data_IF_461482726767
#
_entry.id   IF_461482726767
#
_cell.length_a   1.000
_cell.length_b   1.000
_cell.length_c   1.000
_cell.angle_alpha   90.00
_cell.angle_beta   90.00
_cell.angle_gamma   90.00
#
_symmetry.space_group_name_H-M   'P 1'
#
loop_
_entity.id
_entity.type
_entity.pdbx_description
1 polymer ?
#
# COMPACT_ATOMS: atom_id res chain seq x y z
N UNK A 1 4.17 -27.77 45.53
CA UNK A 1 4.16 -26.76 44.38
C UNK A 1 3.12 -26.99 43.45
N UNK A 2 1.91 -26.11 43.66
CA UNK A 2 0.54 -25.87 43.29
C UNK A 2 0.36 -25.77 41.85
N UNK A 3 -0.26 -26.86 41.38
CA UNK A 3 -0.77 -26.51 39.66
C UNK A 3 -1.77 -26.63 39.60
N UNK A 4 -2.08 -25.31 39.40
CA UNK A 4 -3.52 -24.90 38.75
C UNK A 4 -3.91 -25.22 37.60
N UNK A 5 -4.91 -26.01 37.09
CA UNK A 5 -4.97 -25.90 35.44
C UNK A 5 -5.47 -24.79 35.06
N UNK A 6 -4.90 -23.69 34.26
CA UNK A 6 -5.46 -23.16 33.17
C UNK A 6 -6.34 -23.46 31.69
N UNK A 7 -7.67 -22.84 31.69
CA UNK A 7 -8.77 -23.36 30.68
C UNK A 7 -8.95 -21.98 30.03
N UNK A 8 -8.34 -22.03 28.80
CA UNK A 8 -8.67 -21.39 27.96
C UNK A 8 -9.13 -21.72 26.61
N UNK A 9 -10.53 -21.04 26.58
CA UNK A 9 -11.65 -21.41 25.20
C UNK A 9 -10.97 -20.39 24.56
N UNK A 10 -10.50 -20.90 23.39
CA UNK A 10 -10.76 -19.80 21.34
C UNK A 10 -11.67 -20.23 21.14
N UNK A 11 -12.19 -19.75 20.65
CA UNK A 11 -13.39 -19.34 19.22
C UNK A 11 -12.96 -19.79 18.08
N UNK A 12 -12.55 -21.16 17.70
CA UNK A 12 -11.79 -21.42 16.46
C UNK A 12 -12.42 -21.14 15.09
N UNK A 13 -12.25 -19.62 14.32
CA UNK A 13 -12.75 -19.47 13.01
C UNK A 13 -10.94 -20.51 12.71
N UNK A 14 -10.74 -21.97 12.29
CA UNK A 14 -9.58 -22.30 11.85
C UNK A 14 -8.61 -21.75 11.22
N UNK A 15 -7.62 -20.96 12.33
CA UNK A 15 -6.94 -19.88 11.81
C UNK A 15 -6.90 -18.74 10.35
N UNK A 16 -8.30 -18.47 10.53
CA UNK A 16 -8.01 -17.61 9.24
C UNK A 16 -9.51 -16.56 9.22
N UNK A 17 -9.41 -16.00 9.93
CA UNK A 17 -10.33 -14.76 10.58
C UNK A 17 -10.45 -13.72 9.47
N UNK A 18 -9.65 -13.60 8.38
CA UNK A 18 -9.87 -12.82 7.04
C UNK A 18 -10.84 -13.47 6.01
N UNK A 19 -10.84 -14.86 6.32
CA UNK A 19 -11.71 -15.89 5.16
C UNK A 19 -13.08 -15.53 5.16
N UNK A 20 -14.08 -15.24 4.55
CA UNK A 20 -15.21 -15.04 4.70
C UNK A 20 -16.26 -16.57 3.96
N UNK A 21 -15.77 -17.41 3.75
CA UNK A 21 -16.57 -18.81 2.86
C UNK A 21 -16.58 -19.44 4.28
N UNK A 22 -17.46 -20.17 5.24
CA UNK A 22 -17.20 -21.45 5.92
C UNK A 22 -17.46 -22.67 5.38
N UNK A 23 -16.87 -22.97 4.09
CA UNK A 23 -17.31 -24.38 3.45
C UNK A 23 -16.02 -24.69 2.34
N UNK A 24 -14.99 -23.39 2.15
CA UNK A 24 -13.67 -23.95 1.44
C UNK A 24 -13.90 -24.20 0.13
N UNK A 25 -15.08 -24.19 -0.82
CA UNK A 25 -14.93 -24.52 -2.05
C UNK A 25 -13.83 -23.84 -3.09
N UNK A 26 -12.74 -23.48 -2.93
CA UNK A 26 -12.05 -22.38 -3.15
C UNK A 26 -11.13 -23.11 -3.50
N UNK A 27 -10.50 -23.13 -5.03
CA UNK A 27 -9.30 -23.55 -5.76
C UNK A 27 -7.87 -23.28 -5.53
N UNK A 28 -7.63 -23.82 -4.79
CA UNK A 28 -6.34 -23.63 -4.56
C UNK A 28 -5.15 -24.56 -5.17
N UNK A 29 -4.10 -23.48 -5.85
CA UNK A 29 -3.05 -23.82 -6.44
C UNK A 29 -1.88 -23.75 -5.21
N UNK A 30 -1.57 -25.33 -5.71
CA UNK A 30 0.41 -25.32 -4.72
C UNK A 30 1.11 -24.49 -5.87
N UNK A 31 1.89 -23.63 -4.79
CA UNK A 31 2.98 -22.99 -5.64
C UNK A 31 4.30 -23.16 -4.32
N UNK A 32 5.44 -22.86 -4.54
CA UNK A 32 6.39 -22.51 -3.88
C UNK A 32 6.77 -21.26 -3.30
N UNK A 33 6.76 -21.34 -1.92
CA UNK A 33 7.00 -19.87 -1.86
C UNK A 33 8.98 -20.31 -1.47
N UNK A 34 9.32 -18.22 -1.41
CA UNK A 34 10.61 -18.28 -1.15
C UNK A 34 10.76 -17.82 0.36
N UNK A 35 11.19 -17.92 0.84
CA UNK A 35 11.13 -17.78 2.60
C UNK A 35 12.27 -16.80 3.05
N UNK A 36 13.02 -16.46 2.05
CA UNK A 36 13.93 -15.38 2.30
C UNK A 36 13.51 -14.24 2.57
N UNK A 37 12.35 -13.90 1.73
CA UNK A 37 11.63 -12.48 1.25
C UNK A 37 10.42 -12.39 2.67
N UNK A 38 10.04 -13.29 3.55
CA UNK A 38 9.25 -13.17 4.35
C UNK A 38 9.67 -12.98 6.01
N UNK A 39 9.65 -11.50 5.73
CA UNK A 39 9.68 -11.01 7.46
C UNK A 39 9.28 -11.46 8.66
N UNK A 40 10.33 -11.64 9.94
CA UNK A 40 9.65 -12.32 10.97
C UNK A 40 8.68 -11.87 11.82
N UNK A 41 8.02 -10.74 11.70
CA UNK A 41 7.13 -9.77 12.29
C UNK A 41 6.20 -9.74 11.90
N UNK A 42 6.14 -9.55 10.01
CA UNK A 42 4.87 -9.08 9.57
C UNK A 42 4.37 -10.40 9.27
N UNK A 43 5.31 -11.23 8.64
CA UNK A 43 4.77 -12.42 7.79
C UNK A 43 4.70 -13.93 8.82
N UNK A 44 5.83 -13.91 9.50
CA UNK A 44 5.51 -15.23 10.53
C UNK A 44 5.78 -14.78 12.10
N UNK A 45 5.87 -14.83 13.41
CA UNK A 45 6.17 -15.00 14.65
C UNK A 45 7.22 -15.82 14.89
N UNK A 46 8.00 -15.93 15.74
CA UNK A 46 8.67 -16.87 16.75
C UNK A 46 8.05 -17.07 17.82
N UNK A 47 7.24 -18.01 17.84
CA UNK A 47 6.63 -18.96 18.55
C UNK A 47 7.47 -18.82 20.25
N UNK A 48 8.50 -19.50 19.41
CA UNK A 48 9.61 -19.86 20.85
C UNK A 48 10.67 -20.30 20.65
N UNK A 49 11.76 -19.81 21.50
CA UNK A 49 13.54 -20.13 21.25
C UNK A 49 12.95 -22.11 21.36
N UNK A 50 12.05 -22.83 21.81
CA UNK A 50 12.30 -23.82 22.27
C UNK A 50 11.10 -24.81 21.47
N UNK A 51 10.35 -23.93 19.80
CA UNK A 51 9.54 -24.78 19.30
C UNK A 51 10.30 -23.86 17.84
N UNK A 52 11.26 -24.87 17.28
CA UNK A 52 11.78 -24.61 15.95
C UNK A 52 11.33 -24.78 15.29
N UNK A 53 9.83 -25.05 14.99
CA UNK A 53 8.73 -25.15 13.50
C UNK A 53 8.57 -23.28 13.74
N UNK A 54 8.73 -22.39 12.55
CA UNK A 54 8.33 -21.12 12.23
C UNK A 54 7.17 -21.39 11.24
N UNK A 55 5.94 -20.49 11.87
CA UNK A 55 4.30 -20.56 11.13
C UNK A 55 4.13 -19.36 10.54
N UNK A 56 4.33 -19.01 9.10
CA UNK A 56 3.90 -18.12 8.21
C UNK A 56 2.35 -18.31 8.53
N UNK A 57 1.80 -16.67 8.54
CA UNK A 57 0.28 -16.43 9.15
C UNK A 57 -0.36 -16.60 7.80
N UNK A 58 -1.67 -16.91 7.74
CA UNK A 58 -2.38 -17.09 7.02
C UNK A 58 -3.29 -15.66 6.63
N UNK A 59 -3.72 -15.99 4.96
CA UNK A 59 -3.88 -14.56 4.71
C UNK A 59 -2.65 -13.61 4.14
N UNK A 60 -1.39 -14.14 3.89
CA UNK A 60 -0.53 -12.85 3.28
C UNK A 60 -0.54 -13.00 2.34
N UNK A 61 -0.83 -11.62 1.45
CA UNK A 61 -1.12 -11.15 -0.03
C UNK A 61 0.46 -11.48 -0.73
N UNK A 62 0.40 -12.48 -1.89
CA UNK A 62 1.55 -13.03 -2.51
C UNK A 62 1.28 -12.48 -3.61
N UNK A 63 2.63 -12.92 -4.61
CA UNK A 63 3.04 -12.34 -5.98
C UNK A 63 4.33 -13.31 -6.46
N UNK A 64 4.15 -13.29 -7.53
CA UNK A 64 5.18 -14.18 -8.52
C UNK A 64 6.35 -13.72 -8.59
N UNK A 65 7.96 -13.79 -8.54
CA UNK A 65 8.99 -13.35 -9.35
C UNK A 65 8.91 -13.86 -10.51
N UNK A 66 9.07 -12.94 -11.33
CA UNK A 66 9.23 -13.15 -12.86
C UNK A 66 10.38 -14.14 -12.99
N UNK A 67 11.54 -14.05 -12.40
CA UNK A 67 12.76 -14.31 -12.54
C UNK A 67 12.71 -15.59 -12.16
N UNK A 68 12.61 -15.66 -10.68
CA UNK A 68 13.20 -17.04 -9.79
C UNK A 68 11.58 -17.86 -10.02
N UNK A 69 10.82 -17.60 -10.29
CA UNK A 69 9.47 -18.18 -10.51
C UNK A 69 8.62 -18.93 -9.05
N UNK A 70 9.73 -18.04 -8.18
CA UNK A 70 8.90 -18.42 -6.71
C UNK A 70 7.93 -17.00 -6.55
N UNK A 71 7.45 -17.83 -5.08
CA UNK A 71 6.29 -16.85 -4.67
C UNK A 71 6.68 -16.10 -3.32
N UNK A 72 6.31 -14.66 -3.18
CA UNK A 72 7.20 -13.42 -2.22
C UNK A 72 6.17 -13.02 -1.80
N UNK A 73 6.01 -12.29 -0.91
CA UNK A 73 5.20 -11.28 -0.37
C UNK A 73 4.58 -10.04 -1.45
N UNK A 74 3.33 -10.18 -1.52
CA UNK A 74 3.23 -8.93 -2.49
C UNK A 74 3.89 -7.22 -1.94
N UNK A 75 4.09 -7.12 -3.06
CA UNK A 75 4.66 -5.49 -3.07
C UNK A 75 4.00 -4.89 -3.73
N UNK A 76 2.75 -3.75 -2.83
CA UNK A 76 1.90 -3.00 -3.63
C UNK A 76 2.67 -1.63 -4.11
N UNK A 77 2.27 -1.26 -5.36
CA UNK A 77 2.53 -0.11 -6.15
C UNK A 77 1.96 0.80 -5.69
N UNK A 78 1.88 1.19 -4.28
CA UNK A 78 1.57 2.73 -3.60
C UNK A 78 2.09 3.85 -4.74
N UNK A 79 1.02 4.33 -4.98
CA UNK A 79 1.30 6.09 -5.48
C UNK A 79 1.64 6.50 -5.08
N UNK A 80 2.79 7.48 -4.77
CA UNK A 80 2.92 8.78 -4.33
C UNK A 80 1.87 9.79 -4.18
N UNK A 81 1.79 9.92 -2.79
CA UNK A 81 0.56 11.28 -2.39
C UNK A 81 1.13 11.66 -1.55
N UNK A 82 1.16 13.26 -1.93
CA UNK A 82 1.72 14.64 -1.19
C UNK A 82 0.24 15.31 -1.12
N UNK A 83 0.74 16.26 0.04
CA UNK A 83 -0.49 16.86 0.59
C UNK A 83 -0.18 18.42 0.08
N UNK A 84 -0.46 19.63 -0.22
CA UNK A 84 -0.38 20.95 0.13
C UNK A 84 -1.53 21.45 1.11
N UNK A 85 -1.31 21.95 2.23
CA UNK A 85 -2.41 22.54 3.18
C UNK A 85 -1.69 24.22 3.17
N UNK A 86 -2.88 25.21 2.85
CA UNK A 86 -2.90 26.37 2.93
C UNK A 86 -3.19 27.02 4.27
N UNK A 87 -2.04 27.25 5.10
CA UNK A 87 -2.19 27.82 6.73
C UNK A 87 -2.25 28.93 6.90
N UNK A 88 -2.98 29.32 8.05
CA UNK A 88 -3.12 30.84 8.26
C UNK A 88 -4.25 31.47 7.86
N UNK A 89 -4.98 31.00 7.11
CA UNK A 89 -6.43 31.58 6.61
C UNK A 89 -5.52 33.25 5.80
N UNK A 90 -5.22 32.82 4.52
CA UNK A 90 -4.66 34.04 4.27
C UNK A 90 -5.70 34.47 3.31
N UNK A 91 -5.62 35.75 2.83
CA UNK A 91 -7.19 36.60 2.78
C UNK A 91 -6.55 37.18 0.97
N UNK A 92 -5.67 37.02 0.74
CA UNK A 92 -5.11 37.14 -0.32
C UNK A 92 -3.78 36.82 -0.96
N UNK A 93 -2.69 37.14 -1.89
CA UNK A 93 -1.56 35.88 -2.42
C UNK A 93 -1.76 34.94 -3.34
N UNK A 94 -0.27 34.70 -3.72
CA UNK A 94 -0.54 33.95 -4.25
C UNK A 94 0.68 33.21 -3.95
N UNK A 95 0.87 31.59 -4.24
CA UNK A 95 1.75 30.62 -3.97
C UNK A 95 2.27 29.94 -5.71
N UNK A 96 3.55 29.09 -5.35
CA UNK A 96 3.76 28.35 -6.34
C UNK A 96 4.80 27.25 -5.60
N UNK A 97 4.25 26.02 -6.68
CA UNK A 97 4.86 24.58 -6.26
C UNK A 97 6.03 24.78 -7.56
N UNK A 98 7.15 23.74 -6.69
CA UNK A 98 8.20 23.35 -7.10
C UNK A 98 8.27 21.97 -7.34
N UNK A 99 8.13 21.51 -8.43
CA UNK A 99 8.81 19.95 -8.62
C UNK A 99 9.66 19.28 -9.31
N UNK A 100 10.61 18.94 -8.75
CA UNK A 100 11.92 18.48 -9.52
C UNK A 100 12.94 19.37 -10.33
N UNK A 101 12.79 20.61 -9.58
CA UNK A 101 13.55 21.93 -10.04
C UNK A 101 12.58 22.87 -11.38
N UNK A 102 11.51 22.41 -11.24
CA UNK A 102 10.62 22.70 -12.42
C UNK A 102 9.55 23.83 -11.24
N UNK A 103 9.47 24.52 -11.41
CA UNK A 103 8.18 26.06 -10.74
C UNK A 103 6.77 26.26 -11.36
N UNK A 104 5.74 26.14 -10.91
CA UNK A 104 4.61 26.48 -11.58
C UNK A 104 4.58 27.77 -11.60
N UNK A 105 3.57 28.30 -13.02
CA UNK A 105 2.78 29.36 -13.11
C UNK A 105 2.38 30.12 -11.18
N UNK A 106 2.41 31.67 -10.59
CA UNK A 106 1.79 31.82 -9.59
C UNK A 106 0.25 31.48 -9.44
N UNK A 107 -0.01 30.42 -8.65
CA UNK A 107 -1.60 29.92 -8.60
C UNK A 107 -1.99 31.18 -7.24
N UNK A 108 -3.19 31.44 -7.33
CA UNK A 108 -4.03 32.10 -6.54
C UNK A 108 -4.35 31.19 -4.56
N UNK A 109 -4.28 31.94 -3.66
CA UNK A 109 -4.71 31.50 -2.70
C UNK A 109 -5.55 30.03 -2.57
N UNK A 110 -6.96 31.20 -2.94
CA UNK A 110 -7.79 30.18 -3.38
C UNK A 110 -8.22 29.55 -4.49
N UNK A 111 -7.08 28.88 -5.57
CA UNK A 111 -7.61 28.56 -6.28
C UNK A 111 -8.51 27.18 -6.67
N UNK A 112 -8.66 26.56 -7.43
CA UNK A 112 -9.52 25.63 -7.07
C UNK A 112 -8.32 23.90 -7.37
N UNK A 113 -8.74 23.17 -7.14
CA UNK A 113 -7.86 21.33 -7.48
C UNK A 113 -7.88 21.83 -8.83
N UNK A 114 -8.53 21.99 -9.93
CA UNK A 114 -8.14 21.92 -11.36
C UNK A 114 -7.48 23.04 -11.78
N UNK A 115 -7.36 24.18 -11.30
CA UNK A 115 -6.12 25.23 -11.52
C UNK A 115 -4.84 24.97 -10.84
N UNK A 116 -4.66 24.32 -9.95
CA UNK A 116 -3.15 23.96 -9.42
C UNK A 116 -3.09 22.64 -10.06
N UNK A 117 -4.22 21.62 -10.58
CA UNK A 117 -3.65 20.32 -11.27
C UNK A 117 -3.26 20.65 -12.75
N UNK A 118 -3.78 21.81 -13.65
CA UNK A 118 -3.46 22.37 -14.75
C UNK A 118 -1.78 22.97 -14.82
N UNK A 119 -1.41 24.14 -13.70
CA UNK A 119 -0.44 24.50 -13.34
C UNK A 119 0.85 23.50 -13.08
N UNK A 120 0.42 22.20 -12.50
CA UNK A 120 1.37 21.37 -12.61
C UNK A 120 1.57 20.46 -13.69
N UNK A 121 0.45 20.17 -14.06
CA UNK A 121 0.97 19.90 -15.71
C UNK A 121 1.29 20.84 -17.02
N UNK A 122 1.37 22.17 -16.41
CA UNK A 122 2.15 22.71 -17.45
C UNK A 122 3.57 22.93 -16.76
N UNK A 123 4.22 22.13 -15.91
CA UNK A 123 5.57 22.06 -15.68
C UNK A 123 6.26 20.83 -16.82
N UNK A 124 7.49 21.60 -17.55
CA UNK A 124 8.06 20.63 -18.90
C UNK A 124 8.66 19.10 -17.99
N UNK A 125 8.65 18.97 -16.96
CA UNK A 125 8.59 17.77 -16.55
C UNK A 125 7.47 16.61 -16.05
N UNK A 126 5.96 17.70 -16.47
CA UNK A 126 5.20 16.78 -15.97
C UNK A 126 4.35 16.08 -17.06
N UNK A 127 3.37 15.68 -17.38
CA UNK A 127 2.63 15.23 -18.47
C UNK A 127 1.23 15.03 -18.05
N UNK A 128 0.00 15.85 -18.82
CA UNK A 128 -1.70 15.45 -18.82
C UNK A 128 -1.65 13.67 -17.71
N UNK A 129 -1.86 13.87 -16.75
CA UNK A 129 -2.56 12.72 -15.74
C UNK A 129 -1.39 12.30 -15.26
N UNK A 130 -0.12 12.73 -15.17
CA UNK A 130 1.37 12.34 -14.03
C UNK A 130 0.81 12.65 -12.54
N UNK A 131 0.06 13.77 -12.20
CA UNK A 131 -0.46 14.33 -10.97
C UNK A 131 -2.05 14.81 -11.44
N UNK A 132 -2.37 13.96 -10.50
CA UNK A 132 -3.84 14.00 -10.19
C UNK A 132 -4.48 15.11 -8.89
N UNK A 133 -4.80 16.47 -9.09
CA UNK A 133 -5.17 17.06 -7.64
C UNK A 133 -6.22 16.81 -7.63
N UNK A 134 -6.85 16.81 -6.27
CA UNK A 134 -8.37 16.59 -5.56
C UNK A 134 -8.16 17.51 -4.29
N UNK A 135 -9.03 18.25 -4.02
CA UNK A 135 -9.31 18.98 -2.49
C UNK A 135 -10.50 20.62 -3.11
N UNK A 136 -10.40 20.87 -1.52
CA UNK A 136 -11.62 22.33 -1.16
C UNK A 136 -10.72 23.40 -2.67
N UNK A 137 -11.52 24.49 -2.91
CA UNK A 137 -10.68 25.68 -3.04
C UNK A 137 -9.98 26.24 -1.99
N UNK A 138 -9.08 26.55 -2.32
CA UNK A 138 -8.34 27.09 -0.87
C UNK A 138 -7.58 26.10 -0.48
N UNK A 139 -7.17 24.86 -0.57
CA UNK A 139 -6.91 23.38 -0.21
C UNK A 139 -7.57 22.85 1.51
N UNK A 140 -7.10 21.85 1.98
CA UNK A 140 -5.61 21.21 1.86
C UNK A 140 -6.16 20.70 0.12
N UNK A 141 -4.73 20.53 -0.46
CA UNK A 141 -4.79 19.85 -1.69
C UNK A 141 -4.19 18.41 -1.88
N UNK A 142 -4.62 17.43 -2.24
CA UNK A 142 -3.87 16.37 -2.33
C UNK A 142 -3.69 15.62 -3.71
N UNK A 143 -2.63 15.53 -3.86
CA UNK A 143 -1.50 15.55 -4.95
C UNK A 143 -1.21 13.91 -5.39
N UNK A 144 -2.43 12.66 -5.98
CA UNK A 144 -1.71 11.54 -6.51
C UNK A 144 -0.97 11.33 -7.60
N UNK A 145 0.79 11.34 -7.01
CA UNK A 145 1.73 10.98 -8.74
C UNK A 145 0.79 9.94 -9.47
N UNK A 146 1.08 9.59 -10.28
CA UNK A 146 0.58 8.31 -11.55
C UNK A 146 1.24 9.00 -12.81
N UNK A 147 0.83 8.45 -14.13
CA UNK A 147 1.61 8.45 -15.36
C UNK A 147 3.18 8.04 -14.97
N UNK A 148 3.70 8.53 -15.27
CA UNK A 148 4.68 8.59 -15.41
C UNK A 148 5.92 7.99 -13.82
N UNK A 149 4.93 8.62 -12.93
CA UNK A 149 5.79 8.53 -11.56
C UNK A 149 4.57 7.55 -10.86
N UNK A 150 4.16 6.80 -11.85
CA UNK A 150 3.11 5.53 -11.09
C UNK A 150 4.24 4.73 -10.14
N UNK A 151 3.75 4.96 -9.04
CA UNK A 151 4.03 3.98 -8.10
C UNK A 151 5.77 4.40 -7.40
N UNK A 152 6.43 5.71 -7.84
CA UNK A 152 7.75 5.94 -7.58
C UNK A 152 7.73 6.53 -6.19
N UNK A 153 8.55 5.87 -5.35
CA UNK A 153 9.56 7.37 -4.79
C UNK A 153 9.60 8.88 -4.82
N UNK A 154 8.90 9.86 -5.13
CA UNK A 154 8.62 11.15 -5.91
C UNK A 154 9.67 12.30 -5.03
N UNK A 155 10.53 12.76 -5.57
CA UNK A 155 10.79 14.13 -4.28
C UNK A 155 9.90 14.91 -4.22
N UNK A 156 9.54 15.38 -3.14
CA UNK A 156 8.61 16.38 -2.48
C UNK A 156 9.05 17.94 -2.90
N UNK A 157 7.08 17.78 -3.18
CA UNK A 157 7.24 19.37 -3.68
C UNK A 157 7.41 20.17 -3.13
N UNK A 158 7.71 21.17 -2.89
CA UNK A 158 8.34 22.62 -2.17
C UNK A 158 7.42 23.44 -2.53
N UNK A 159 7.04 24.36 -1.64
CA UNK A 159 6.16 25.61 -2.04
C UNK A 159 6.59 26.93 -1.63
N UNK A 160 6.85 27.71 -2.44
CA UNK A 160 6.74 29.26 -1.85
C UNK A 160 5.95 29.77 -1.81
N UNK A 161 5.39 30.44 -0.85
CA UNK A 161 4.12 31.58 -0.41
C UNK A 161 4.68 33.08 -0.06
N UNK A 162 3.70 33.78 -1.45
CA UNK A 162 3.51 35.31 -1.31
C UNK A 162 2.32 35.42 -1.09
N UNK A 163 1.89 34.94 0.00
CA UNK A 163 0.77 35.27 0.68
C UNK A 163 0.18 36.49 1.96
N UNK A 164 -1.03 36.90 1.90
CA UNK A 164 -1.22 38.17 2.30
C UNK A 164 -2.54 37.68 3.36
N UNK A 165 -2.49 38.44 4.72
CA UNK A 165 -4.01 38.76 5.55
C UNK A 165 -3.49 37.09 6.61
N UNK A 166 -4.80 36.93 7.46
CA UNK A 166 -4.57 36.03 8.09
C UNK A 166 -3.04 36.11 9.62
N UNK A 167 -3.23 34.93 10.07
CA UNK A 167 -2.21 34.24 11.15
C UNK A 167 -0.77 33.93 10.34
N UNK A 168 -0.11 34.68 9.48
CA UNK A 168 1.12 34.03 9.32
C UNK A 168 0.81 32.57 8.32
N UNK A 169 0.54 33.57 7.41
CA UNK A 169 -0.59 32.26 6.22
C UNK A 169 1.41 31.67 5.65
N UNK A 170 1.08 30.26 5.08
CA UNK A 170 2.28 29.89 4.60
C UNK A 170 1.25 28.31 3.36
N UNK A 171 2.24 27.50 3.13
CA UNK A 171 2.14 26.62 2.39
C UNK A 171 2.60 25.36 3.55
N UNK A 172 2.01 24.48 3.40
CA UNK A 172 2.82 23.41 3.86
C UNK A 172 2.76 21.76 3.38
N UNK A 173 3.90 21.79 3.24
CA UNK A 173 3.80 20.40 2.44
C UNK A 173 3.73 18.97 3.45
N UNK A 174 2.95 18.00 2.59
CA UNK A 174 3.08 16.73 3.50
C UNK A 174 3.41 15.66 2.42
N UNK A 175 4.24 14.53 2.80
CA UNK A 175 3.86 13.22 1.98
C UNK A 175 3.20 12.64 2.74
N UNK A 176 1.39 12.30 2.40
CA UNK A 176 0.66 11.88 3.41
C UNK A 176 1.20 10.00 3.34
N UNK A 177 1.19 9.46 1.88
CA UNK A 177 1.32 8.47 1.16
C UNK A 177 2.99 8.58 0.83
N UNK A 178 3.87 7.83 1.03
CA UNK A 178 4.85 7.84 0.28
C UNK A 178 5.15 6.28 -0.84
N UNK A 179 5.11 6.97 -1.95
CA UNK A 179 5.38 6.23 -3.15
C UNK A 179 6.02 4.41 -2.82
N UNK A 180 5.57 3.24 -3.10
CA UNK A 180 5.90 2.60 -3.18
C UNK A 180 7.92 2.99 -3.74
N UNK A 181 8.23 1.53 -3.73
CA UNK A 181 9.00 1.52 -4.92
C UNK A 181 8.91 1.43 -6.34
N UNK A 182 8.84 1.70 -7.03
CA UNK A 182 8.27 0.89 -8.59
C UNK A 182 9.65 -0.07 -9.09
N UNK A 183 10.43 -0.17 -7.66
CA UNK A 183 11.71 -1.22 -7.99
C UNK A 183 11.25 -2.96 -8.45
N UNK A 184 10.08 -2.88 -8.07
CA UNK A 184 9.62 -4.26 -8.70
C UNK A 184 9.11 -4.38 -9.59
N UNK A 185 9.78 -4.40 -10.72
CA UNK A 185 10.16 -4.82 -11.85
C UNK A 185 9.96 -6.05 -11.81
N UNK A 186 9.95 -7.10 -11.21
CA UNK A 186 10.00 -8.44 -11.37
C UNK A 186 9.45 -9.69 -10.70
N UNK A 187 8.26 -8.77 -11.37
CA UNK A 187 7.26 -9.82 -10.86
C UNK A 187 5.67 -9.58 -9.71
N UNK A 188 6.98 -9.19 -8.78
CA UNK A 188 5.92 -9.17 -7.42
C UNK A 188 5.08 -8.41 -6.98
N UNK A 189 5.37 -6.72 -7.77
CA UNK A 189 4.11 -5.69 -7.98
C UNK A 189 2.78 -6.48 -8.55
N UNK A 190 2.74 -7.51 -8.86
CA UNK A 190 1.25 -7.87 -9.54
C UNK A 190 1.28 -9.25 -8.50
N UNK A 191 -0.18 -8.87 -7.74
CA UNK A 191 -1.31 -9.51 -7.23
C UNK A 191 -1.06 -11.09 -7.79
N UNK A 192 -0.98 -11.75 -6.94
CA UNK A 192 -1.32 -13.50 -7.50
C UNK A 192 -2.45 -14.32 -6.85
N UNK A 193 -3.24 -13.52 -5.29
CA UNK A 193 -3.83 -14.42 -3.97
C UNK A 193 -3.42 -14.59 -3.03
N UNK A 194 -3.95 -15.31 -2.16
CA UNK A 194 -3.31 -15.35 -0.15
C UNK A 194 -3.11 -16.32 0.10
N UNK A 195 -2.10 -16.79 0.57
CA UNK A 195 -1.41 -18.03 1.28
C UNK A 195 -2.75 -17.95 2.34
N UNK A 196 -3.56 -19.79 1.69
CA UNK A 196 -4.80 -20.14 1.84
C UNK A 196 -4.62 -20.32 3.41
N UNK A 197 -3.40 -20.93 3.99
CA UNK A 197 -3.37 -21.29 5.24
C UNK A 197 -1.93 -20.91 6.17
N UNK A 198 -2.02 -21.22 7.04
CA UNK A 198 -0.57 -21.27 7.71
C UNK A 198 0.09 -22.74 7.31
N UNK A 199 1.51 -22.24 6.82
CA UNK A 199 2.12 -23.03 6.64
C UNK A 199 3.44 -22.85 7.51
N UNK A 200 3.91 -24.08 8.02
CA UNK A 200 5.37 -24.39 8.65
C UNK A 200 6.48 -24.58 8.15
N UNK A 201 7.60 -23.93 8.60
CA UNK A 201 8.59 -24.21 7.39
C UNK A 201 9.61 -24.56 9.07
N UNK A 202 10.81 -24.81 8.87
CA UNK A 202 12.11 -25.15 9.69
C UNK A 202 12.90 -24.17 9.44
N UNK A 203 13.32 -23.71 10.45
CA UNK A 203 14.59 -23.10 10.86
C UNK A 203 15.79 -23.30 9.53
N UNK A 204 16.39 -22.28 8.55
CA UNK A 204 17.31 -22.66 7.65
C UNK A 204 16.37 -23.06 6.36
N UNK A 205 15.07 -23.28 6.22
CA UNK A 205 14.65 -23.58 5.33
C UNK A 205 14.75 -22.56 4.25
N UNK A 206 14.69 -22.57 3.01
CA UNK A 206 14.65 -21.04 2.02
C UNK A 206 13.80 -21.41 1.38
N UNK A 207 12.61 -22.95 1.13
CA UNK A 207 11.51 -22.56 0.55
C UNK A 207 10.90 -23.64 0.93
N UNK A 208 9.34 -23.25 0.64
CA UNK A 208 8.31 -24.46 1.28
C UNK A 208 7.09 -24.49 0.57
N UNK A 209 6.38 -25.83 0.17
CA UNK A 209 5.37 -25.59 -0.38
C UNK A 209 4.04 -25.27 -0.20
N UNK A 210 3.06 -23.96 -0.50
CA UNK A 210 2.06 -23.31 0.03
C UNK A 210 0.98 -23.63 -0.97
N UNK A 211 0.10 -23.32 0.01
CA UNK A 211 -1.52 -23.05 -1.04
C UNK A 211 -1.82 -22.06 -0.95
N UNK A 212 -1.79 -21.35 -2.65
CA UNK A 212 -2.60 -19.76 -2.80
C UNK A 212 -3.67 -20.38 -3.18
N UNK A 213 -4.59 -19.32 -2.38
CA UNK A 213 -6.41 -19.44 -2.98
C UNK A 213 -5.99 -17.94 -4.10
N UNK A 214 -6.94 -18.19 -5.18
CA UNK A 214 -7.12 -17.54 -6.37
C UNK A 214 -8.13 -17.13 -6.17
N UNK A 215 -9.36 -17.51 -5.48
CA UNK A 215 -10.61 -16.70 -5.51
C UNK A 215 -11.52 -16.98 -4.22
N UNK A 216 -12.29 -15.99 -3.90
CA UNK A 216 -12.84 -16.43 -2.64
C UNK A 216 -13.88 -15.10 -2.23
N UNK A 217 -13.84 -15.10 -0.87
CA UNK A 217 -14.50 -13.93 -0.15
C UNK A 217 -14.14 -13.46 1.27
N UNK A 218 -13.48 -12.48 0.86
CA UNK A 218 -12.23 -11.79 1.69
C UNK A 218 -12.66 -10.69 2.61
N UNK A 219 -12.72 -10.71 4.04
CA UNK A 219 -12.46 -9.42 5.38
C UNK A 219 -10.98 -8.78 5.19
N UNK A 220 -10.39 -8.30 4.16
CA UNK A 220 -9.23 -7.23 4.16
C UNK A 220 -8.97 -6.70 5.63
N UNK A 221 -9.51 -6.42 6.68
CA UNK A 221 -9.90 -5.83 7.83
C UNK A 221 -8.90 -6.53 8.50
N UNK A 222 -9.15 -7.68 8.70
CA UNK A 222 -8.38 -9.00 9.26
C UNK A 222 -7.25 -9.76 8.39
N UNK A 223 -6.71 -9.24 7.65
CA UNK A 223 -5.79 -9.42 7.15
C UNK A 223 -4.45 -9.39 8.22
N UNK A 224 -3.68 -10.33 8.28
CA UNK A 224 -2.56 -10.73 8.36
C UNK A 224 -1.78 -9.02 8.16
N UNK A 225 -1.34 -8.52 6.98
CA UNK A 225 -0.65 -7.69 6.25
C UNK A 225 -1.58 -7.13 5.64
N UNK A 226 -1.52 -5.84 5.96
CA UNK A 226 -2.39 -4.90 4.79
C UNK A 226 -2.44 -4.75 3.12
N UNK A 227 -3.92 -5.01 2.88
CA UNK A 227 -3.98 -5.14 1.58
C UNK A 227 -5.02 -4.59 0.74
N UNK A 228 -4.67 -3.40 0.05
CA UNK A 228 -5.40 -2.57 -0.65
C UNK A 228 -6.52 -3.27 -2.07
N UNK A 229 -7.90 -3.31 -1.75
CA UNK A 229 -8.33 -4.32 -2.68
C UNK A 229 -8.24 -3.45 -4.50
N UNK A 230 -8.24 -2.22 -4.66
CA UNK A 230 -8.15 -1.90 -5.70
C UNK A 230 -6.65 -2.11 -6.56
N UNK A 231 -5.86 -3.11 -5.98
CA UNK A 231 -4.22 -3.85 -6.53
C UNK A 231 -4.30 -5.11 -7.46
N UNK A 232 -5.84 -5.41 -6.77
CA UNK A 232 -6.18 -6.73 -7.65
C UNK A 232 -7.11 -6.69 -8.94
N UNK A 233 -5.87 -7.08 -10.02
CA UNK A 233 -6.04 -6.48 -11.38
C UNK A 233 -7.25 -7.53 -11.57
N UNK A 234 -8.26 -6.58 -12.12
CA UNK A 234 -9.26 -7.09 -13.16
C UNK A 234 -8.60 -7.84 -14.19
N UNK A 235 -9.57 -9.04 -14.76
CA UNK A 235 -9.24 -10.02 -15.69
C UNK A 235 -7.88 -10.97 -14.87
N UNK A 236 -7.16 -10.95 -14.02
CA UNK A 236 -6.48 -12.01 -13.83
C UNK A 236 -6.58 -12.74 -12.91
N UNK A 237 -6.62 -14.05 -13.00
CA UNK A 237 -6.93 -15.40 -12.26
C UNK A 237 -7.58 -15.36 -11.12
N UNK A 238 -7.05 -14.21 -10.53
CA UNK A 238 -7.81 -13.98 -9.14
C UNK A 238 -9.11 -13.61 -9.03
N UNK A 239 -10.27 -14.30 -8.71
CA UNK A 239 -11.50 -13.57 -8.15
C UNK A 239 -12.05 -13.69 -7.15
N UNK A 240 -11.81 -12.09 -6.24
CA UNK A 240 -12.05 -12.24 -4.85
C UNK A 240 -13.27 -10.86 -4.58
N UNK A 241 -14.50 -11.25 -3.83
CA UNK A 241 -14.88 -10.23 -3.03
C UNK A 241 -14.91 -9.84 -1.69
N UNK A 242 -14.48 -8.39 -2.06
CA UNK A 242 -14.02 -7.62 -0.70
C UNK A 242 -14.86 -7.16 0.00
N UNK A 243 -15.43 -7.44 1.48
CA UNK A 243 -16.16 -6.93 2.46
C UNK A 243 -15.29 -5.58 3.07
N UNK A 244 -15.21 -4.20 2.30
CA UNK A 244 -15.28 -3.05 2.67
C UNK A 244 -15.68 -2.25 3.80
#
# INVERSE_FOLDING_TARGET
MDIQPYTSTETLAVGRPWLMSMLGIEANQTVTLDLTQFDQNLHWLEASAYQPERKLKSGIPLAQNATTKLFEPYSPVTNEVQTATITGGPTGGTFTLTFSGQTTSAIAYNATAATVQAALEALSNVNPGDIKVTGNAGGPYTLTFGGQYLGDNVASITATASLTGGSTPGVTMATTTAGGTATASDGTQTFRGFLFTEVAFHPGSTKVAAPLMVHGQIDVAKLPVAFDPADAPAGSNTQFVYKV
#
